data_IF_392737104018
#
_entry.id   IF_392737104018
#
_cell.length_a   1.000
_cell.length_b   1.000
_cell.length_c   1.000
_cell.angle_alpha   90.00
_cell.angle_beta   90.00
_cell.angle_gamma   90.00
#
_symmetry.space_group_name_H-M   'P 1'
#
loop_
_entity.id
_entity.type
_entity.pdbx_description
1 polymer ?
#
# COMPACT_ATOMS: atom_id res chain seq x y z
N UNK A 1 -6.02 -19.56 -1.01
CA UNK A 1 -6.01 -18.60 -1.60
C UNK A 1 -7.35 -18.16 -2.35
N UNK A 2 -8.72 -18.11 -1.69
CA UNK A 2 -9.79 -17.04 -2.20
C UNK A 2 -9.77 -16.56 -3.17
N UNK A 3 -10.65 -16.57 -4.25
CA UNK A 3 -10.65 -15.58 -5.37
C UNK A 3 -10.75 -13.53 -5.24
N UNK A 4 -11.16 -13.76 -3.38
CA UNK A 4 -10.85 -12.36 -2.83
C UNK A 4 -9.32 -12.02 -2.56
N UNK A 5 -8.70 -12.99 -1.86
CA UNK A 5 -7.42 -13.15 -1.75
C UNK A 5 -6.50 -13.06 -2.83
N UNK A 6 -6.99 -13.32 -3.99
CA UNK A 6 -6.14 -13.04 -5.19
C UNK A 6 -6.04 -12.24 -5.90
N UNK A 7 -6.88 -11.63 -5.82
CA UNK A 7 -7.45 -9.90 -6.57
C UNK A 7 -6.85 -9.29 -5.30
N UNK A 8 -6.67 -8.87 -4.28
CA UNK A 8 -6.43 -8.03 -3.08
C UNK A 8 -4.57 -8.31 -3.40
N UNK A 9 -4.12 -9.72 -3.58
CA UNK A 9 -2.67 -9.58 -3.55
C UNK A 9 -2.29 -8.85 -4.84
N UNK A 10 -2.60 -8.97 -6.42
CA UNK A 10 -2.66 -8.57 -7.08
C UNK A 10 -2.62 -7.29 -7.11
N UNK A 11 -3.95 -6.22 -6.28
CA UNK A 11 -3.83 -4.51 -6.43
C UNK A 11 -2.55 -4.73 -5.48
N UNK A 12 -2.39 -5.57 -4.66
CA UNK A 12 -1.05 -5.09 -3.67
C UNK A 12 0.27 -5.06 -4.59
N UNK A 13 0.72 -6.08 -5.14
CA UNK A 13 1.82 -6.01 -5.98
C UNK A 13 1.66 -4.66 -7.17
N UNK A 14 0.72 -4.34 -7.88
CA UNK A 14 0.29 -3.53 -8.36
C UNK A 14 0.70 -2.27 -8.24
N UNK A 15 0.10 -2.17 -7.01
CA UNK A 15 0.43 -1.10 -6.16
C UNK A 15 2.03 -0.40 -5.31
N UNK A 16 2.37 -1.24 -4.88
CA UNK A 16 3.74 -1.48 -4.37
C UNK A 16 4.56 -1.38 -5.69
N UNK A 17 4.62 -1.11 -7.02
CA UNK A 17 5.31 -1.24 -8.12
C UNK A 17 4.87 -0.03 -8.42
N UNK A 18 3.63 0.91 -7.92
CA UNK A 18 3.92 2.47 -8.56
C UNK A 18 4.19 3.14 -7.27
N UNK A 19 4.32 2.74 -6.15
CA UNK A 19 4.94 2.84 -4.96
C UNK A 19 6.69 3.22 -5.38
N UNK A 20 7.09 2.03 -5.87
CA UNK A 20 8.54 2.27 -5.99
C UNK A 20 8.87 3.29 -7.12
N UNK A 21 8.04 2.99 -8.23
CA UNK A 21 8.69 4.31 -9.68
C UNK A 21 8.02 5.66 -8.94
N UNK A 22 6.94 5.79 -8.34
CA UNK A 22 7.12 7.22 -7.49
C UNK A 22 8.07 7.86 -6.75
N UNK A 23 8.81 6.79 -5.78
CA UNK A 23 10.12 7.06 -5.12
C UNK A 23 10.87 7.61 -6.14
N UNK A 24 11.61 7.15 -7.45
CA UNK A 24 12.54 6.80 -8.41
C UNK A 24 11.84 8.76 -8.88
N UNK A 25 11.31 8.83 -9.29
CA UNK A 25 10.34 10.24 -9.96
C UNK A 25 11.00 11.08 -8.79
N UNK A 26 10.46 10.52 -7.60
CA UNK A 26 10.53 11.72 -6.44
C UNK A 26 12.60 12.39 -6.37
N UNK A 27 12.74 11.08 -6.09
CA UNK A 27 14.30 11.55 -5.69
C UNK A 27 14.94 10.40 -6.53
N UNK A 28 15.40 10.91 -7.29
CA UNK A 28 16.08 10.20 -8.51
C UNK A 28 17.44 9.69 -7.81
N UNK A 29 17.78 10.86 -7.27
CA UNK A 29 19.30 10.59 -7.23
C UNK A 29 19.25 9.67 -5.37
N UNK A 30 18.22 10.04 -4.20
CA UNK A 30 18.36 9.28 -3.17
C UNK A 30 17.91 7.79 -3.65
N UNK A 31 17.48 7.50 -4.48
CA UNK A 31 16.95 6.44 -5.05
C UNK A 31 18.31 5.80 -5.79
N UNK A 32 18.93 6.38 -6.37
CA UNK A 32 20.37 5.41 -6.82
C UNK A 32 21.37 5.91 -5.89
N UNK A 33 21.49 6.22 -5.34
CA UNK A 33 22.33 6.48 -3.99
C UNK A 33 22.00 5.14 -2.75
N UNK A 34 20.52 4.90 -3.00
CA UNK A 34 20.78 3.60 -2.26
C UNK A 34 20.77 1.96 -3.11
N UNK A 35 21.68 2.16 -4.32
CA UNK A 35 21.45 1.01 -4.99
C UNK A 35 22.43 0.19 -4.56
N UNK A 36 22.94 -0.81 -4.51
CA UNK A 36 24.09 -0.78 -3.75
C UNK A 36 25.12 -1.03 -5.14
N UNK A 37 26.32 -1.59 -5.33
CA UNK A 37 27.51 -1.59 -5.93
C UNK A 37 26.98 -3.31 -7.12
N UNK A 38 26.51 -3.09 -8.36
CA UNK A 38 26.44 -3.65 -9.29
C UNK A 38 24.55 -4.12 -9.50
N UNK A 39 23.87 -2.97 -8.44
CA UNK A 39 22.42 -3.17 -8.72
C UNK A 39 21.84 -2.27 -9.48
N UNK A 40 21.46 -2.67 -10.67
CA UNK A 40 20.62 -1.92 -11.46
C UNK A 40 19.42 -1.00 -11.06
N UNK A 41 19.12 0.19 -11.74
CA UNK A 41 17.70 0.05 -11.49
C UNK A 41 16.44 -0.44 -11.27
N UNK A 42 16.40 -1.16 -12.71
CA UNK A 42 15.25 -2.49 -12.49
C UNK A 42 15.09 -2.75 -10.83
N UNK A 43 16.58 -3.29 -10.48
CA UNK A 43 16.79 -3.79 -9.45
C UNK A 43 16.43 -3.62 -8.00
N UNK A 44 16.76 -2.28 -7.64
CA UNK A 44 16.65 -1.10 -7.02
C UNK A 44 14.67 -0.89 -6.88
N UNK A 45 14.00 -1.05 -8.23
CA UNK A 45 12.62 -1.02 -8.56
C UNK A 45 11.92 -1.98 -7.63
N UNK A 46 12.28 -3.14 -7.95
CA UNK A 46 11.86 -4.26 -7.97
C UNK A 46 12.27 -4.21 -6.14
N UNK A 47 13.41 -4.36 -5.35
CA UNK A 47 13.80 -4.25 -3.79
C UNK A 47 12.61 -3.18 -3.62
N UNK A 48 12.65 -2.13 -3.32
CA UNK A 48 11.58 -1.22 -2.67
C UNK A 48 9.94 -1.49 -2.74
N UNK A 49 9.41 -1.83 -4.44
CA UNK A 49 8.32 -2.72 -4.66
C UNK A 49 8.10 -3.99 -3.69
N UNK A 50 9.02 -4.79 -3.54
CA UNK A 50 9.04 -6.17 -2.64
C UNK A 50 9.06 -5.99 -1.36
N UNK A 51 9.57 -4.69 -0.54
CA UNK A 51 9.71 -3.72 0.51
C UNK A 51 7.87 -3.54 1.05
N UNK A 52 7.78 -2.50 -0.07
CA UNK A 52 5.89 -1.91 0.03
C UNK A 52 4.76 -3.41 -0.12
N UNK A 53 5.32 -3.81 -0.60
CA UNK A 53 4.38 -5.35 -0.86
C UNK A 53 4.32 -6.27 0.51
N UNK A 54 5.53 -6.26 1.22
CA UNK A 54 5.66 -7.25 2.48
C UNK A 54 5.04 -6.35 3.64
N UNK A 55 5.33 -4.99 3.58
CA UNK A 55 4.87 -3.85 4.53
C UNK A 55 3.09 -3.82 4.36
N UNK A 56 2.46 -4.01 2.80
CA UNK A 56 0.67 -3.74 2.76
C UNK A 56 0.05 -5.11 3.02
N UNK A 57 1.72 -6.54 3.15
CA UNK A 57 0.85 -7.63 3.77
C UNK A 57 1.19 -8.02 5.14
N UNK A 58 1.67 -7.21 5.73
CA UNK A 58 2.16 -7.10 7.31
C UNK A 58 1.08 -6.49 8.05
N UNK A 59 0.58 -5.42 7.15
CA UNK A 59 -0.92 -4.51 7.65
C UNK A 59 -0.36 -2.50 7.48
N UNK A 60 0.58 -2.87 7.63
CA UNK A 60 1.78 -1.55 8.08
C UNK A 60 1.57 -0.54 7.07
N UNK A 61 0.07 -0.05 6.80
CA UNK A 61 0.23 1.07 5.80
C UNK A 61 0.20 2.28 6.49
N UNK A 62 0.04 2.54 7.36
CA UNK A 62 0.64 3.76 8.23
C UNK A 62 2.11 3.78 7.95
N UNK A 63 2.70 3.60 8.34
CA UNK A 63 4.03 3.27 8.08
C UNK A 63 4.39 3.48 6.40
N UNK A 64 3.97 2.84 5.60
CA UNK A 64 4.64 3.29 4.27
C UNK A 64 3.81 4.57 3.94
N UNK A 65 2.15 5.31 4.43
CA UNK A 65 1.80 6.43 4.26
C UNK A 65 2.78 7.43 4.48
N UNK A 66 3.27 7.42 6.14
CA UNK A 66 4.24 8.12 6.15
C UNK A 66 5.50 8.13 5.45
N UNK A 67 6.06 7.17 5.17
CA UNK A 67 7.46 7.16 4.20
C UNK A 67 7.38 7.45 2.66
N UNK A 68 6.08 7.58 2.45
CA UNK A 68 6.18 8.13 0.87
C UNK A 68 5.36 10.00 0.89
N UNK A 69 4.91 10.30 2.53
CA UNK A 69 4.20 11.41 2.31
C UNK A 69 5.09 12.78 2.31
N UNK A 70 5.15 13.50 1.75
CA UNK A 70 6.05 14.96 1.53
C UNK A 70 4.99 15.71 1.71
N UNK A 71 5.53 17.52 2.41
CA UNK A 71 4.98 18.31 2.39
C UNK A 71 5.25 19.31 1.50
N UNK A 72 6.75 18.96 1.09
CA UNK A 72 7.13 19.68 0.06
C UNK A 72 6.63 19.54 -1.46
N UNK A 73 5.65 18.67 -1.73
CA UNK A 73 5.60 18.70 -2.85
C UNK A 73 4.34 19.69 -3.51
N UNK A 74 4.09 20.36 -2.83
CA UNK A 74 3.20 21.37 -3.56
C UNK A 74 3.60 22.23 -4.60
N UNK A 75 4.84 22.13 -4.76
CA UNK A 75 5.48 22.69 -6.27
C UNK A 75 5.65 22.02 -7.18
N UNK A 76 5.01 20.51 -7.38
CA UNK A 76 5.41 19.35 -7.97
C UNK A 76 3.67 19.14 -8.48
N UNK A 77 3.08 19.40 -8.95
CA UNK A 77 1.48 19.19 -8.93
C UNK A 77 1.40 17.95 -9.72
N UNK A 78 2.09 17.22 -10.46
CA UNK A 78 1.34 16.00 -11.24
C UNK A 78 2.21 14.90 -10.21
N UNK A 79 3.21 15.02 -9.38
CA UNK A 79 3.54 13.88 -8.25
C UNK A 79 2.95 14.18 -7.16
N UNK A 80 2.36 15.02 -6.51
CA UNK A 80 1.43 15.18 -5.45
C UNK A 80 0.56 14.80 -5.67
N UNK A 81 -0.50 15.11 -7.05
CA UNK A 81 -1.51 14.16 -7.47
C UNK A 81 -1.26 12.64 -7.63
N UNK A 82 -0.06 11.93 -7.79
CA UNK A 82 0.31 10.58 -7.67
C UNK A 82 0.20 10.19 -6.45
N UNK A 83 0.94 10.82 -5.51
CA UNK A 83 1.54 10.16 -3.85
C UNK A 83 -0.43 10.48 -3.32
N UNK A 84 -1.19 11.26 -3.75
CA UNK A 84 -2.15 11.42 -3.01
C UNK A 84 -3.28 10.17 -3.40
N UNK A 85 -3.02 9.99 -4.84
CA UNK A 85 -3.47 8.45 -5.31
C UNK A 85 -3.21 7.75 -4.35
N UNK A 86 -1.62 7.03 -4.59
CA UNK A 86 -1.28 6.22 -3.99
C UNK A 86 -1.65 6.22 -2.23
N UNK A 87 -1.37 7.30 -1.80
CA UNK A 87 -2.10 7.12 0.00
C UNK A 87 -4.07 7.03 -0.36
N UNK A 88 -4.70 7.28 -0.99
CA UNK A 88 -5.86 7.26 -1.46
C UNK A 88 -5.71 5.42 -1.58
N UNK A 89 -5.34 4.98 -2.42
CA UNK A 89 -5.36 3.39 -2.49
C UNK A 89 -5.07 2.70 -1.12
N UNK A 90 -4.20 3.19 -0.64
CA UNK A 90 -3.47 2.50 0.67
C UNK A 90 -4.38 2.24 1.98
N UNK A 91 -5.28 3.95 1.98
CA UNK A 91 -6.19 3.27 2.85
C UNK A 91 -7.33 2.57 2.39
N UNK A 92 -7.73 2.65 1.29
CA UNK A 92 -8.77 1.99 0.73
C UNK A 92 -8.46 0.08 1.17
N UNK A 93 -7.37 0.16 0.44
CA UNK A 93 -6.60 -1.73 1.26
C UNK A 93 -7.18 -1.94 2.85
N UNK A 94 -6.30 -0.67 3.25
CA UNK A 94 -6.74 -1.18 5.21
C UNK A 94 -7.44 -1.38 5.44
N UNK A 95 -9.12 -0.20 4.56
CA UNK A 95 -10.53 -0.17 5.47
C UNK A 95 -11.06 -1.72 4.47
N UNK A 96 -10.56 -2.28 3.82
CA UNK A 96 -10.96 -3.71 2.89
C UNK A 96 -10.80 -4.57 3.91
N UNK A 97 -8.92 -4.50 4.48
CA UNK A 97 -9.17 -5.53 5.36
C UNK A 97 -9.13 -5.54 6.43
N UNK A 98 -10.03 -4.49 7.41
CA UNK A 98 -10.62 -4.21 8.24
C UNK A 98 -11.87 -4.62 8.26
N UNK A 99 -12.89 -4.47 7.36
CA UNK A 99 -14.12 -5.15 7.07
C UNK A 99 -14.39 -6.59 6.66
N UNK A 100 -12.98 -7.48 6.61
CA UNK A 100 -12.86 -8.47 6.34
C UNK A 100 -13.16 -9.06 7.72
N UNK A 101 -11.96 -8.79 8.74
CA UNK A 101 -11.90 -9.09 9.90
C UNK A 101 -13.05 -8.77 10.44
N UNK A 102 -13.73 -7.41 10.15
CA UNK A 102 -15.15 -7.91 11.08
C UNK A 102 -16.54 -8.74 10.69
N UNK A 103 -16.32 -9.11 9.60
CA UNK A 103 -17.03 -10.42 9.17
C UNK A 103 -16.58 -11.64 10.14
N UNK A 104 -17.12 -11.21 11.75
CA UNK A 104 -16.38 -12.60 13.07
C UNK A 104 -18.05 -13.05 12.91
N UNK A 105 -17.76 -14.33 12.41
CA UNK A 105 -19.29 -14.50 12.46
C UNK A 105 -20.24 -14.78 13.64
N UNK A 106 -19.11 -15.01 14.83
CA UNK A 106 -19.87 -15.32 16.54
C UNK A 106 -20.20 -13.73 16.68
N UNK A 107 -19.99 -12.54 16.03
CA UNK A 107 -21.35 -10.99 16.25
C UNK A 107 -22.47 -11.47 15.45
N UNK A 108 -22.88 -12.35 14.69
CA UNK A 108 -24.71 -12.67 14.98
C UNK A 108 -25.19 -12.42 15.67
N UNK A 109 -25.75 -11.02 16.38
CA UNK A 109 -26.19 -11.14 17.53
C UNK A 109 -27.60 -11.87 17.51
N UNK A 110 -27.69 -12.68 18.55
CA UNK A 110 -28.36 -13.32 19.45
C UNK A 110 -29.79 -11.96 18.92
N UNK A 111 -30.58 -12.63 18.28
CA UNK A 111 -32.11 -11.78 18.16
C UNK A 111 -32.91 -12.59 19.62
N UNK A 112 -33.15 -11.97 20.55
CA UNK A 112 -33.66 -12.20 21.65
C UNK A 112 -35.06 -12.77 20.41
N UNK A 113 -35.85 -13.56 20.36
CA UNK A 113 -36.79 -13.90 20.78
C UNK A 113 -38.07 -13.71 21.77
N UNK A 114 -38.35 -12.40 21.43
CA UNK A 114 -39.92 -12.25 22.29
C UNK A 114 -41.38 -12.65 21.64
N UNK A 115 -41.33 -14.01 22.33
CA UNK A 115 -42.31 -14.45 21.98
C UNK A 115 -43.49 -13.41 22.45
N UNK A 116 -44.31 -13.15 22.01
CA UNK A 116 -45.88 -12.82 22.71
C UNK A 116 -46.40 -13.96 22.36
#
# INVERSE_FOLDING_TARGET
MDFLERKRDRRMRDLAYRIAYFMEDYDPYGFRDALEVWETLDDGIRKAAEYAYSEMRSGNYNQLIHDIYDDDMDGLPELKAEMDSIISDLKRLQSSSQKLISKNPLKLKRRKSRCN
#
